data_IF_612425119027
#
_entry.id   IF_612425119027
#
_cell.length_a   1.000
_cell.length_b   1.000
_cell.length_c   1.000
_cell.angle_alpha   90.00
_cell.angle_beta   90.00
_cell.angle_gamma   90.00
#
_symmetry.space_group_name_H-M   'P 1'
#
loop_
_entity.id
_entity.type
_entity.pdbx_description
1 polymer ?
#
# COMPACT_ATOMS: atom_id res chain seq x y z
N UNK A 1 20.94 22.06 -9.98
CA UNK A 1 19.64 21.53 -10.94
C UNK A 1 18.40 20.50 -10.36
N UNK A 2 17.56 20.81 -11.25
CA UNK A 2 16.29 20.08 -10.35
C UNK A 2 14.74 20.30 -11.10
N UNK A 3 14.14 19.47 -10.93
CA UNK A 3 12.41 19.96 -12.13
C UNK A 3 12.20 20.92 -12.09
N UNK A 4 11.99 21.64 -11.03
CA UNK A 4 11.17 23.13 -10.70
C UNK A 4 12.27 24.20 -10.65
N UNK A 5 13.55 23.98 -10.60
CA UNK A 5 15.24 24.67 -10.13
C UNK A 5 14.47 26.32 -10.68
N UNK A 6 13.39 26.89 -12.31
CA UNK A 6 13.27 27.22 -12.70
C UNK A 6 12.18 28.37 -11.95
N UNK A 7 11.24 27.77 -11.05
CA UNK A 7 10.14 28.12 -10.50
C UNK A 7 10.08 28.62 -9.26
N UNK A 8 9.67 29.60 -9.03
CA UNK A 8 9.51 30.43 -8.09
C UNK A 8 8.13 29.86 -6.80
N UNK A 9 7.58 30.87 -6.43
CA UNK A 9 6.26 30.72 -4.64
C UNK A 9 5.06 31.36 -5.54
N UNK A 10 5.06 32.05 -6.69
CA UNK A 10 3.66 32.62 -7.32
C UNK A 10 3.07 31.63 -7.28
N UNK A 11 1.73 32.31 -7.78
CA UNK A 11 0.14 31.22 -8.07
C UNK A 11 0.46 30.25 -8.99
N UNK A 12 1.18 30.60 -10.31
CA UNK A 12 1.26 30.28 -11.86
C UNK A 12 2.20 29.70 -11.43
N UNK A 13 3.52 29.52 -10.81
CA UNK A 13 4.42 28.90 -10.40
C UNK A 13 4.36 27.30 -9.57
N UNK A 14 3.45 27.52 -8.77
CA UNK A 14 2.91 26.42 -7.96
C UNK A 14 1.86 25.86 -8.93
N UNK A 15 1.37 26.44 -9.40
CA UNK A 15 0.41 25.53 -10.44
C UNK A 15 1.35 24.97 -11.34
N UNK A 16 2.30 25.35 -12.33
CA UNK A 16 2.85 24.34 -12.85
C UNK A 16 3.93 23.24 -12.26
N UNK A 17 4.58 23.84 -10.78
CA UNK A 17 5.13 23.01 -10.12
C UNK A 17 4.27 21.18 -10.19
N UNK A 18 2.79 21.68 -9.53
CA UNK A 18 2.03 20.81 -9.47
C UNK A 18 1.94 19.89 -10.49
N UNK A 19 1.68 20.50 -12.06
CA UNK A 19 1.19 20.11 -13.51
C UNK A 19 2.92 18.91 -13.91
N UNK A 20 4.05 19.24 -13.53
CA UNK A 20 5.07 18.45 -13.95
C UNK A 20 4.93 17.35 -12.64
N UNK A 21 4.96 17.65 -11.79
CA UNK A 21 4.69 16.66 -10.72
C UNK A 21 3.75 15.44 -11.11
N UNK A 22 2.78 15.81 -11.45
CA UNK A 22 1.75 15.26 -12.44
C UNK A 22 2.34 14.18 -13.13
N UNK A 23 2.73 15.12 -14.35
CA UNK A 23 2.87 14.51 -15.52
C UNK A 23 4.67 13.48 -15.07
N UNK A 24 5.41 13.71 -14.28
CA UNK A 24 5.94 12.68 -13.77
C UNK A 24 5.25 11.88 -13.04
N UNK A 25 4.45 11.65 -12.60
CA UNK A 25 3.93 10.77 -11.66
C UNK A 25 3.18 9.94 -12.43
N UNK A 26 2.14 10.52 -13.57
CA UNK A 26 1.36 9.66 -14.35
C UNK A 26 2.88 8.49 -15.12
N UNK A 27 4.16 9.17 -15.65
CA UNK A 27 4.69 8.09 -16.31
C UNK A 27 5.00 6.90 -15.47
N UNK A 28 5.59 7.38 -13.87
CA UNK A 28 5.98 6.55 -12.91
C UNK A 28 4.74 5.13 -12.85
N UNK A 29 3.26 5.25 -12.88
CA UNK A 29 2.55 4.99 -12.59
C UNK A 29 1.57 3.54 -13.57
N UNK A 30 2.02 4.55 -14.34
CA UNK A 30 2.09 3.43 -15.96
C UNK A 30 2.93 2.35 -16.36
N UNK A 31 3.95 2.68 -15.49
CA UNK A 31 5.05 1.42 -15.49
C UNK A 31 4.58 0.55 -13.96
N UNK A 32 3.60 0.18 -13.31
CA UNK A 32 3.02 -0.20 -12.41
C UNK A 32 4.02 0.23 -11.19
N UNK A 33 4.30 1.16 -10.91
CA UNK A 33 5.28 1.40 -9.93
C UNK A 33 4.61 2.60 -8.59
N UNK A 34 3.91 2.43 -7.60
CA UNK A 34 3.69 2.97 -6.82
C UNK A 34 4.07 4.13 -6.37
N UNK A 35 3.61 5.79 -6.79
CA UNK A 35 4.54 6.83 -6.10
C UNK A 35 3.44 7.79 -5.28
N UNK A 36 4.30 8.51 -4.33
CA UNK A 36 4.23 9.17 -3.83
C UNK A 36 4.64 10.19 -3.53
N UNK A 37 3.58 11.21 -3.72
CA UNK A 37 3.97 12.62 -4.49
C UNK A 37 3.23 13.22 -2.78
N UNK A 38 4.59 13.75 -2.06
CA UNK A 38 4.51 14.73 -0.75
C UNK A 38 4.58 16.16 -0.93
N UNK A 39 3.77 16.58 -1.92
CA UNK A 39 3.47 18.45 -2.07
C UNK A 39 2.58 18.81 -1.31
N UNK A 40 2.40 20.76 -0.85
CA UNK A 40 1.69 21.48 -0.57
C UNK A 40 1.18 21.70 -2.18
N UNK A 41 0.10 20.87 -1.97
CA UNK A 41 -1.53 21.57 -2.98
C UNK A 41 -2.54 22.10 -2.92
N UNK A 42 -1.90 23.80 -2.65
CA UNK A 42 -2.96 24.37 -1.91
C UNK A 42 -4.62 24.42 -2.56
N UNK A 43 -4.34 24.27 -3.30
CA UNK A 43 -5.71 24.87 -4.30
C UNK A 43 -6.65 23.57 -4.67
N UNK A 44 -7.95 23.51 -4.40
CA UNK A 44 -8.59 22.53 -5.09
C UNK A 44 -8.40 22.34 -7.05
N UNK A 45 -8.41 23.92 -7.21
CA UNK A 45 -8.21 23.32 -9.04
C UNK A 45 -6.98 22.19 -9.19
N UNK A 46 -5.89 22.55 -8.66
CA UNK A 46 -4.22 22.41 -8.49
C UNK A 46 -4.39 20.56 -8.45
N UNK A 47 -5.03 20.06 -7.41
CA UNK A 47 -5.68 19.16 -6.82
C UNK A 47 -6.64 18.09 -8.18
N UNK A 48 -7.55 19.00 -8.77
CA UNK A 48 -7.97 18.26 -10.03
C UNK A 48 -7.55 18.46 -10.76
N UNK A 49 -6.51 19.23 -10.85
CA UNK A 49 -5.37 19.00 -12.59
C UNK A 49 -4.74 17.99 -12.39
N UNK A 50 -4.33 17.82 -11.01
CA UNK A 50 -3.25 16.81 -10.89
C UNK A 50 -4.05 15.14 -11.02
N UNK A 51 -5.29 14.95 -10.17
CA UNK A 51 -6.43 13.71 -10.50
C UNK A 51 -6.65 13.60 -12.18
N UNK A 52 -6.34 14.83 -13.16
CA UNK A 52 -7.43 14.70 -14.34
C UNK A 52 -5.99 14.49 -15.14
N UNK A 53 -4.67 14.82 -15.02
CA UNK A 53 -3.70 14.92 -15.55
C UNK A 53 -3.03 12.91 -15.37
N UNK A 54 -3.08 12.24 -13.76
CA UNK A 54 -2.67 10.92 -13.69
C UNK A 54 -3.63 9.73 -14.48
N UNK A 55 -5.08 10.33 -13.41
CA UNK A 55 -6.26 9.64 -14.41
C UNK A 55 -6.64 9.08 -12.81
N UNK A 56 -8.29 9.24 -13.22
CA UNK A 56 -8.76 8.73 -11.65
C UNK A 56 -8.85 7.54 -11.41
N UNK A 57 -8.16 6.52 -11.99
CA UNK A 57 -8.17 4.93 -11.55
C UNK A 57 -6.59 5.11 -10.45
N UNK A 58 -5.67 5.59 -11.00
CA UNK A 58 -4.08 5.91 -10.50
C UNK A 58 -4.21 6.98 -9.67
N UNK A 59 -4.94 7.66 -9.01
CA UNK A 59 -4.74 8.88 -8.30
C UNK A 59 -5.35 8.45 -6.92
N UNK A 60 -5.00 8.51 -5.64
CA UNK A 60 -5.63 8.82 -4.57
C UNK A 60 -5.30 9.81 -3.61
N UNK A 61 -5.91 10.46 -3.05
CA UNK A 61 -5.76 11.62 -2.91
C UNK A 61 -6.24 11.63 -1.47
N UNK A 62 -4.78 11.76 -0.48
CA UNK A 62 -4.37 11.93 1.28
C UNK A 62 -4.38 13.23 1.87
N UNK A 63 -5.22 13.32 2.55
CA UNK A 63 -5.52 14.46 2.95
C UNK A 63 -4.55 14.59 4.20
N UNK A 64 -3.79 15.40 4.69
CA UNK A 64 -2.85 15.23 5.83
C UNK A 64 -3.21 16.29 6.31
N UNK A 65 -4.67 16.18 7.14
CA UNK A 65 -5.25 17.44 7.77
C UNK A 65 -5.11 17.31 9.50
N UNK A 66 -3.94 18.44 9.27
CA UNK A 66 -3.15 18.96 10.82
C UNK A 66 -3.79 20.60 10.56
N UNK A 67 -4.07 20.92 11.92
CA UNK A 67 -4.80 22.40 11.84
C UNK A 67 -3.35 23.39 11.89
N UNK A 68 -3.52 24.45 11.38
CA UNK A 68 -2.57 25.43 10.75
C UNK A 68 -1.26 25.87 12.44
N UNK A 69 -2.43 25.84 13.31
CA UNK A 69 -1.93 26.39 14.75
C UNK A 69 -0.97 24.74 14.94
N UNK A 70 -1.07 23.99 14.85
CA UNK A 70 -0.16 22.99 15.30
C UNK A 70 0.69 22.63 14.13
N UNK A 71 0.62 23.28 13.20
CA UNK A 71 1.87 22.98 11.97
C UNK A 71 2.79 24.36 12.56
N UNK A 72 2.23 25.13 12.83
CA UNK A 72 2.52 26.53 13.41
C UNK A 72 3.78 26.11 14.43
N UNK A 73 3.23 25.24 15.74
CA UNK A 73 3.83 24.95 16.98
C UNK A 73 5.07 23.86 16.52
N UNK A 74 4.42 22.92 15.65
CA UNK A 74 5.77 22.39 15.34
C UNK A 74 7.08 22.72 14.77
N UNK A 75 6.61 23.69 13.64
CA UNK A 75 7.94 24.63 12.93
C UNK A 75 9.03 24.11 12.52
N UNK A 76 9.07 22.79 12.18
CA UNK A 76 10.17 21.66 11.87
C UNK A 76 11.39 22.43 11.04
N UNK A 77 11.19 23.60 10.46
CA UNK A 77 12.19 24.00 9.88
C UNK A 77 12.56 25.56 9.73
N UNK A 78 11.60 25.97 10.84
CA UNK A 78 11.55 27.10 11.19
C UNK A 78 11.07 28.49 9.84
N UNK A 79 10.27 27.71 9.15
CA UNK A 79 9.57 28.51 8.19
C UNK A 79 8.47 29.04 8.42
N UNK A 80 7.44 28.66 9.74
CA UNK A 80 6.15 29.54 9.77
C UNK A 80 7.11 30.81 10.39
N UNK A 81 7.67 30.69 11.65
CA UNK A 81 8.38 31.85 12.53
C UNK A 81 9.18 32.88 11.58
N UNK A 82 9.62 32.33 10.37
CA UNK A 82 10.11 33.44 9.01
C UNK A 82 9.48 34.47 8.02
N UNK A 83 8.14 33.42 7.84
CA UNK A 83 7.16 33.72 7.17
C UNK A 83 5.97 34.83 8.18
N UNK A 84 5.77 34.82 9.54
CA UNK A 84 5.78 35.07 10.63
C UNK A 84 6.38 36.05 10.66
N UNK A 85 7.35 37.17 10.35
CA UNK A 85 8.23 38.03 10.52
C UNK A 85 8.53 38.65 9.22
N UNK A 86 7.75 37.80 7.95
CA UNK A 86 7.71 38.46 6.59
C UNK A 86 9.22 38.54 6.04
N UNK A 87 9.78 37.47 6.04
CA UNK A 87 10.76 37.53 5.67
C UNK A 87 10.46 36.10 4.34
N UNK A 88 8.91 35.50 5.01
CA UNK A 88 8.87 34.60 3.53
C UNK A 88 7.42 35.00 3.33
N UNK A 89 7.30 35.44 1.82
CA UNK A 89 6.02 36.06 1.21
C UNK A 89 5.48 34.75 0.25
N UNK A 90 3.84 35.03 0.45
CA UNK A 90 2.85 33.99 0.10
C UNK A 90 3.59 32.62 0.66
N UNK A 91 3.68 32.39 2.26
CA UNK A 91 3.51 31.38 2.74
C UNK A 91 2.18 30.62 2.98
N UNK A 92 1.63 28.88 2.66
CA UNK A 92 0.65 28.42 2.99
C UNK A 92 -0.04 28.35 3.86
N UNK A 93 -1.21 29.16 4.15
CA UNK A 93 -1.58 29.33 5.70
C UNK A 93 -1.47 30.43 6.47
N UNK A 94 -0.26 30.88 5.99
CA UNK A 94 0.08 32.70 6.28
C UNK A 94 -0.74 33.81 5.50
N UNK A 95 0.17 33.73 4.37
CA UNK A 95 -0.58 34.72 3.30
C UNK A 95 -0.89 33.96 2.07
N UNK A 96 -0.73 33.25 2.22
CA UNK A 96 -1.22 32.18 0.65
C UNK A 96 -2.38 31.20 1.34
N UNK A 97 -3.38 30.99 0.24
CA UNK A 97 -4.75 29.86 0.92
C UNK A 97 -4.46 28.42 0.72
N UNK A 98 -5.15 27.77 1.46
CA UNK A 98 -5.67 26.48 1.49
C UNK A 98 -6.75 26.21 1.25
N UNK A 99 -7.20 25.65 0.26
CA UNK A 99 -8.15 25.14 0.32
C UNK A 99 -8.82 23.34 0.73
N UNK A 100 -8.75 23.56 1.87
CA UNK A 100 -9.12 21.85 2.36
C UNK A 100 -10.12 20.84 1.18
N UNK A 101 -9.61 19.88 1.33
CA UNK A 101 -10.08 19.09 0.10
C UNK A 101 -11.73 18.42 0.54
N UNK A 102 -12.77 18.56 -0.32
CA UNK A 102 -14.13 18.67 -0.17
C UNK A 102 -14.64 17.13 0.26
N UNK A 103 -13.92 15.77 -0.69
CA UNK A 103 -14.04 14.65 -0.69
C UNK A 103 -12.27 13.75 -0.93
N UNK A 104 -11.36 13.69 -0.19
CA UNK A 104 -10.21 13.25 -0.22
C UNK A 104 -10.28 12.04 0.01
N UNK A 105 -10.19 11.00 -0.93
CA UNK A 105 -9.98 9.47 -0.89
C UNK A 105 -9.53 8.84 0.80
N UNK A 106 -8.42 9.65 1.54
CA UNK A 106 -8.62 9.12 2.52
C UNK A 106 -7.71 10.57 3.14
N UNK A 107 -8.78 10.17 4.54
CA UNK A 107 -7.84 11.84 5.70
C UNK A 107 -7.48 10.97 6.76
N UNK A 108 -5.87 12.23 6.86
CA UNK A 108 -5.33 11.54 8.48
C UNK A 108 -4.96 12.74 9.15
N UNK A 109 -5.55 12.48 10.27
CA UNK A 109 -5.39 13.89 10.88
C UNK A 109 -4.20 13.66 12.47
N UNK A 110 -2.51 14.20 12.03
CA UNK A 110 -1.55 13.48 12.62
C UNK A 110 -1.32 14.37 14.11
N UNK A 111 -2.53 14.66 14.16
CA UNK A 111 -2.74 15.47 15.91
C UNK A 111 -3.38 14.12 16.79
N UNK A 112 -3.84 13.17 16.14
CA UNK A 112 -4.59 11.88 16.83
C UNK A 112 -3.61 10.62 16.89
N UNK A 113 -2.53 10.93 15.95
CA UNK A 113 -2.30 9.29 15.64
C UNK A 113 -0.61 9.12 15.59
N UNK A 114 -0.01 8.58 15.66
CA UNK A 114 1.33 8.41 15.60
C UNK A 114 1.43 7.87 14.01
N UNK A 115 2.64 8.50 13.39
CA UNK A 115 3.29 8.24 12.13
C UNK A 115 2.65 6.70 11.81
N UNK A 116 3.57 5.78 12.56
CA UNK A 116 3.38 4.33 12.30
C UNK A 116 1.61 4.19 12.08
N UNK A 117 0.94 4.57 12.81
CA UNK A 117 -0.50 4.47 12.66
C UNK A 117 -1.14 4.87 11.53
N UNK A 118 -0.92 6.10 10.92
CA UNK A 118 -0.91 6.76 10.04
C UNK A 118 -0.59 5.96 8.82
N UNK A 119 0.61 5.33 8.97
CA UNK A 119 0.97 4.60 7.96
C UNK A 119 0.12 3.43 6.99
N UNK A 120 -0.01 2.58 8.75
CA UNK A 120 -0.78 1.29 8.71
C UNK A 120 -2.25 1.83 8.36
N UNK A 121 -2.83 2.67 9.07
CA UNK A 121 -4.13 3.01 8.09
C UNK A 121 -4.30 3.52 7.17
N UNK A 122 -3.39 4.28 6.00
CA UNK A 122 -3.41 4.34 5.05
C UNK A 122 -3.36 3.39 4.24
N UNK A 123 -2.11 2.19 4.48
CA UNK A 123 -1.97 0.95 3.79
C UNK A 123 -2.93 0.27 3.93
N UNK A 124 -3.70 -0.05 4.91
CA UNK A 124 -5.01 -0.57 4.92
C UNK A 124 -5.84 -0.05 3.76
N UNK A 125 -6.06 1.29 3.76
CA UNK A 125 -7.32 1.80 3.05
C UNK A 125 -6.98 1.63 1.55
N UNK A 126 -5.61 1.57 1.12
CA UNK A 126 -4.70 1.10 -0.09
C UNK A 126 -5.60 -0.17 -0.95
N UNK A 127 -5.24 -1.11 -0.20
CA UNK A 127 -5.57 -2.25 0.42
C UNK A 127 -6.99 -2.85 -0.20
N UNK A 128 -7.97 -2.43 0.63
CA UNK A 128 -9.35 -2.31 0.69
C UNK A 128 -9.84 -1.87 -0.83
N UNK A 129 -9.08 -1.10 -1.36
CA UNK A 129 -9.41 -0.16 -2.55
C UNK A 129 -8.78 -0.98 -4.03
N UNK A 130 -7.83 -1.85 -3.52
CA UNK A 130 -7.08 -3.01 -4.47
C UNK A 130 -7.83 -3.86 -4.78
N UNK A 131 -8.55 -4.39 -3.45
CA UNK A 131 -9.58 -5.82 -3.38
C UNK A 131 -10.80 -5.20 -4.26
N UNK A 132 -11.25 -4.11 -3.85
CA UNK A 132 -12.72 -3.79 -4.38
C UNK A 132 -12.34 -3.60 -5.93
N UNK A 133 -11.69 -3.13 -6.48
CA UNK A 133 -11.34 -2.89 -7.80
C UNK A 133 -11.02 -3.97 -8.08
N UNK A 134 -10.38 -5.53 -7.85
CA UNK A 134 -10.50 -6.54 -8.66
C UNK A 134 -11.52 -7.28 -8.51
N UNK A 135 -11.99 -6.82 -7.52
CA UNK A 135 -13.82 -7.41 -7.47
C UNK A 135 -14.73 -6.66 -9.25
N UNK A 136 -14.55 -5.71 -8.78
CA UNK A 136 -15.22 -4.87 -10.18
C UNK A 136 -15.08 -5.25 -11.61
N UNK A 137 -13.37 -5.35 -11.77
CA UNK A 137 -13.15 -6.25 -12.72
C UNK A 137 -13.11 -7.55 -12.96
N UNK A 138 -13.46 -8.58 -12.19
CA UNK A 138 -13.92 -9.69 -11.85
C UNK A 138 -15.50 -9.73 -12.78
N UNK A 139 -16.44 -9.17 -12.23
CA UNK A 139 -17.70 -8.89 -12.50
C UNK A 139 -18.25 -8.61 -13.60
N UNK A 140 -17.35 -7.18 -14.26
CA UNK A 140 -17.37 -6.84 -15.95
C UNK A 140 -17.50 -7.95 -17.16
N UNK A 141 -16.15 -9.21 -15.96
CA UNK A 141 -15.73 -10.36 -17.30
C UNK A 141 -16.74 -11.40 -17.14
N UNK A 142 -17.68 -11.20 -16.47
CA UNK A 142 -18.86 -12.60 -16.41
C UNK A 142 -19.72 -12.28 -16.03
N UNK A 143 -20.71 -12.42 -17.39
CA UNK A 143 -22.37 -12.36 -18.06
C UNK A 143 -22.41 -14.13 -17.07
N UNK A 144 -22.39 -14.06 -15.74
CA UNK A 144 -22.73 -15.66 -15.34
C UNK A 144 -23.97 -15.67 -14.19
N UNK A 145 -25.15 -16.02 -14.84
CA UNK A 145 -26.62 -16.20 -14.04
C UNK A 145 -26.11 -17.05 -13.09
N UNK A 146 -26.22 -16.90 -11.80
CA UNK A 146 -26.67 -17.65 -10.71
C UNK A 146 -27.63 -17.18 -9.74
N UNK A 147 -28.87 -18.09 -9.31
CA UNK A 147 -30.14 -17.53 -8.86
C UNK A 147 -29.59 -17.22 -7.34
N UNK A 148 -30.51 -16.14 -6.96
CA UNK A 148 -30.92 -15.97 -5.17
C UNK A 148 -31.14 -17.27 -4.07
N UNK A 149 -29.91 -16.68 -3.15
CA UNK A 149 -30.09 -17.17 -1.67
C UNK A 149 -29.22 -16.54 -1.10
N UNK A 150 -29.16 -15.26 0.03
CA UNK A 150 -29.36 -15.13 1.25
C UNK A 150 -27.47 -14.71 1.63
N UNK A 151 -27.23 -13.30 1.03
CA UNK A 151 -25.98 -12.62 1.54
C UNK A 151 -26.31 -11.49 1.85
N UNK A 152 -27.14 -10.69 2.98
CA UNK A 152 -27.54 -9.92 3.06
C UNK A 152 -27.19 -9.34 4.49
N UNK A 153 -26.44 -9.48 5.13
CA UNK A 153 -25.96 -9.57 6.70
C UNK A 153 -24.80 -9.35 7.13
N UNK A 154 -24.01 -8.92 6.20
CA UNK A 154 -22.51 -8.40 6.46
C UNK A 154 -21.81 -6.83 6.33
N UNK A 155 -22.73 -5.78 6.55
CA UNK A 155 -22.97 -4.66 6.81
C UNK A 155 -23.52 -3.85 7.70
N UNK A 156 -22.87 -4.17 8.66
CA UNK A 156 -22.55 -3.31 9.96
C UNK A 156 -21.50 -4.04 10.82
N UNK A 157 -20.91 -2.53 11.88
CA UNK A 157 -20.10 -3.73 12.84
C UNK A 157 -18.52 -3.44 11.96
N UNK A 158 -17.65 -2.41 11.58
CA UNK A 158 -16.45 -2.84 11.50
C UNK A 158 -16.09 -1.02 12.08
N UNK A 159 -16.42 -0.85 13.99
CA UNK A 159 -15.72 -0.01 14.43
C UNK A 159 -14.17 -0.16 15.09
N UNK A 160 -13.31 0.81 14.68
CA UNK A 160 -12.17 1.00 15.27
C UNK A 160 -11.13 -0.28 15.37
N UNK A 161 -10.19 -0.06 14.43
CA UNK A 161 -9.43 -1.22 14.83
C UNK A 161 -7.75 -0.17 15.01
N UNK A 162 -7.83 -0.67 16.67
CA UNK A 162 -7.01 0.41 17.44
C UNK A 162 -5.43 -0.88 16.77
N UNK A 163 -5.13 0.06 15.88
CA UNK A 163 -3.48 -0.82 15.47
C UNK A 163 -2.44 -0.63 16.48
N UNK A 164 -2.48 -1.59 17.57
CA UNK A 164 -1.30 -2.12 18.10
C UNK A 164 -1.63 -3.87 17.52
N UNK A 165 -0.73 -4.09 16.71
CA UNK A 165 -0.48 -5.31 16.06
C UNK A 165 -0.85 -6.38 17.22
N UNK A 166 -2.18 -6.82 17.42
CA UNK A 166 -2.38 -7.25 19.02
C UNK A 166 -2.07 -9.18 18.61
N UNK A 167 -2.23 -9.41 17.19
CA UNK A 167 -1.89 -11.13 17.03
C UNK A 167 -1.37 -10.82 15.14
N UNK A 168 -0.92 -11.90 15.39
CA UNK A 168 -0.43 -12.25 13.57
C UNK A 168 -1.12 -12.20 12.67
N UNK A 169 -2.32 -12.49 12.95
CA UNK A 169 -3.22 -12.50 11.97
C UNK A 169 -3.58 -10.84 11.66
N UNK A 170 -3.88 -9.94 12.27
CA UNK A 170 -3.23 -8.88 11.89
C UNK A 170 -1.95 -7.72 11.03
N UNK A 171 -1.06 -8.63 11.05
CA UNK A 171 -0.23 -8.70 9.73
C UNK A 171 -0.46 -8.63 8.12
N UNK A 172 -0.81 -8.01 7.53
CA UNK A 172 -1.19 -7.80 6.49
C UNK A 172 -0.29 -8.59 5.18
N UNK A 173 1.37 -8.93 5.64
CA UNK A 173 2.00 -9.88 4.73
C UNK A 173 1.90 -11.39 5.61
N UNK A 174 0.78 -11.58 6.40
CA UNK A 174 0.88 -12.87 6.98
C UNK A 174 -0.51 -13.28 5.86
N UNK A 175 -1.54 -12.30 6.29
CA UNK A 175 -2.86 -12.44 5.78
C UNK A 175 -2.48 -12.86 3.61
N UNK A 176 -1.46 -11.75 3.27
CA UNK A 176 -1.40 -12.06 1.66
C UNK A 176 -0.85 -13.71 1.25
N UNK A 177 0.16 -13.85 2.83
CA UNK A 177 0.92 -15.15 2.39
C UNK A 177 -0.54 -16.40 2.64
N UNK A 178 -0.90 -15.87 3.73
CA UNK A 178 -2.46 -17.29 3.54
C UNK A 178 -2.74 -16.86 2.43
N UNK A 179 -3.62 -15.87 1.74
CA UNK A 179 -3.84 -15.95 -0.07
C UNK A 179 -3.50 -16.43 -0.41
N UNK A 180 -1.91 -16.40 -0.85
CA UNK A 180 -1.30 -17.40 -2.15
C UNK A 180 -0.99 -18.39 -1.65
N UNK A 181 -1.03 -19.10 -0.49
CA UNK A 181 -1.46 -20.12 0.16
C UNK A 181 -2.42 -21.04 -0.62
N UNK A 182 -3.74 -20.18 -0.58
CA UNK A 182 -5.28 -20.65 -0.73
C UNK A 182 -5.32 -20.97 -2.30
N UNK A 183 -4.69 -20.05 -2.95
CA UNK A 183 -4.54 -19.95 -4.68
C UNK A 183 -3.79 -20.99 -4.82
N UNK A 184 -2.30 -21.21 -4.66
CA UNK A 184 -1.70 -22.33 -4.58
C UNK A 184 -2.07 -23.71 -4.65
N UNK A 185 -2.89 -23.98 -3.41
CA UNK A 185 -3.63 -25.08 -2.96
C UNK A 185 -4.45 -25.29 -3.94
N UNK A 186 -5.39 -24.45 -4.43
CA UNK A 186 -6.91 -24.20 -5.28
C UNK A 186 -6.39 -24.79 -6.81
N UNK A 187 -4.76 -24.34 -7.28
CA UNK A 187 -4.46 -24.59 -8.61
C UNK A 187 -3.86 -26.02 -8.66
N UNK A 188 -3.39 -26.55 -7.68
CA UNK A 188 -2.87 -27.83 -8.16
C UNK A 188 -3.28 -29.03 -7.25
N UNK A 189 -5.03 -28.55 -6.65
CA UNK A 189 -5.92 -29.55 -6.27
C UNK A 189 -6.12 -30.76 -7.08
N UNK A 190 -6.30 -30.40 -8.45
CA UNK A 190 -6.69 -31.49 -9.36
C UNK A 190 -5.74 -32.22 -10.14
N UNK A 191 -4.34 -31.71 -9.39
CA UNK A 191 -2.96 -32.37 -10.05
C UNK A 191 -2.86 -33.96 -9.43
N UNK A 192 -2.34 -34.65 -10.47
CA UNK A 192 -2.31 -35.71 -10.39
C UNK A 192 -1.01 -36.17 -9.46
N UNK A 193 0.19 -35.46 -9.88
CA UNK A 193 1.15 -35.83 -9.00
C UNK A 193 1.05 -35.05 -7.80
N UNK A 194 1.19 -36.10 -6.86
CA UNK A 194 0.95 -35.69 -5.08
C UNK A 194 2.12 -35.66 -4.67
N UNK A 195 3.19 -35.72 -5.11
CA UNK A 195 4.55 -35.74 -4.48
C UNK A 195 4.88 -33.90 -4.74
N UNK A 196 4.73 -33.66 -6.24
CA UNK A 196 5.34 -32.46 -6.32
C UNK A 196 4.04 -31.32 -5.82
N UNK A 197 2.41 -31.93 -5.57
CA UNK A 197 1.78 -30.74 -4.76
C UNK A 197 1.62 -30.51 -3.41
N UNK A 198 2.27 -31.63 -2.97
CA UNK A 198 2.48 -31.67 -1.44
C UNK A 198 3.62 -30.50 -1.38
N UNK A 199 5.43 -30.98 -2.28
CA UNK A 199 5.86 -30.00 -2.14
C UNK A 199 5.44 -28.43 -2.20
N UNK A 200 4.89 -28.61 -3.14
CA UNK A 200 4.38 -26.24 -3.40
C UNK A 200 3.63 -25.95 -2.33
N UNK A 201 2.55 -27.11 -1.82
CA UNK A 201 1.84 -26.39 -0.75
C UNK A 201 2.44 -26.43 0.64
N UNK A 202 3.69 -27.31 0.66
CA UNK A 202 4.12 -26.46 2.16
C UNK A 202 5.13 -26.09 1.83
N UNK A 203 5.98 -25.96 0.85
CA UNK A 203 6.84 -24.36 0.39
C UNK A 203 5.75 -22.96 0.58
N UNK A 204 4.72 -23.25 0.74
CA UNK A 204 3.80 -21.95 0.38
C UNK A 204 3.26 -22.04 1.85
N UNK A 205 2.82 -22.83 2.41
CA UNK A 205 2.45 -23.20 4.04
C UNK A 205 3.36 -22.40 4.67
N UNK A 206 5.10 -23.18 4.86
CA UNK A 206 5.83 -22.26 5.58
C UNK A 206 5.92 -20.91 5.56
N UNK A 207 5.48 -20.47 4.26
CA UNK A 207 5.63 -18.74 5.07
C UNK A 207 4.54 -18.01 6.08
N UNK A 208 2.97 -18.34 5.62
CA UNK A 208 2.56 -17.87 7.12
C UNK A 208 3.08 -18.49 8.24
N UNK A 209 2.86 -19.72 8.15
CA UNK A 209 3.20 -20.45 9.66
C UNK A 209 4.52 -19.92 10.79
N UNK A 210 5.50 -19.72 9.75
CA UNK A 210 6.88 -18.81 10.11
C UNK A 210 6.20 -17.57 10.68
N UNK A 211 6.21 -16.70 10.24
CA UNK A 211 5.27 -15.48 10.54
C UNK A 211 4.63 -15.55 11.65
N UNK A 212 3.82 -16.50 12.11
CA UNK A 212 2.70 -16.44 13.17
C UNK A 212 4.00 -17.46 13.89
N UNK A 213 4.66 -18.20 13.76
CA UNK A 213 5.41 -19.37 15.25
C UNK A 213 6.81 -17.94 15.35
N UNK A 214 7.04 -16.98 14.99
CA UNK A 214 7.85 -15.83 15.11
C UNK A 214 7.40 -14.93 15.46
N UNK A 215 6.05 -14.67 15.66
CA UNK A 215 5.22 -13.33 15.94
C UNK A 215 4.84 -13.81 17.84
N UNK A 216 4.57 -15.40 17.79
CA UNK A 216 4.49 -16.02 19.43
C UNK A 216 5.73 -16.34 20.06
N UNK A 217 7.00 -15.54 19.81
CA UNK A 217 8.16 -15.56 20.18
C UNK A 217 7.98 -14.48 21.51
N UNK A 218 9.18 -14.80 22.45
CA UNK A 218 9.08 -13.92 23.61
C UNK A 218 9.95 -12.39 23.23
N UNK A 219 10.70 -12.62 21.73
CA UNK A 219 11.80 -11.70 21.81
C UNK A 219 11.69 -11.38 20.38
N UNK A 220 11.78 -9.70 19.75
CA UNK A 220 11.59 -9.18 18.40
C UNK A 220 13.19 -9.77 17.98
N UNK A 221 14.36 -10.30 18.59
CA UNK A 221 15.03 -10.80 17.88
C UNK A 221 14.65 -12.33 17.08
N UNK A 222 14.00 -13.08 18.03
CA UNK A 222 13.57 -14.33 17.62
C UNK A 222 12.39 -14.12 16.76
N UNK A 223 11.20 -12.79 16.62
CA UNK A 223 10.69 -12.94 15.55
C UNK A 223 11.21 -12.00 14.22
N UNK A 224 12.27 -11.52 14.61
CA UNK A 224 13.04 -11.14 12.92
C UNK A 224 14.02 -12.24 12.38
N UNK A 225 14.15 -13.21 13.13
CA UNK A 225 14.74 -14.52 13.12
C UNK A 225 13.90 -15.43 12.15
N UNK A 226 12.42 -15.47 12.48
CA UNK A 226 11.27 -16.34 11.94
C UNK A 226 11.12 -15.72 10.89
N UNK A 227 11.02 -14.53 10.94
CA UNK A 227 11.06 -13.25 8.98
C UNK A 227 11.95 -13.92 8.61
N UNK A 228 13.18 -14.11 8.88
CA UNK A 228 13.70 -14.01 7.49
C UNK A 228 14.13 -15.80 7.10
N UNK A 229 13.44 -16.80 8.15
CA UNK A 229 12.63 -17.82 7.36
C UNK A 229 11.65 -18.15 6.50
N UNK A 230 11.20 -17.06 7.14
CA UNK A 230 9.79 -17.06 5.87
C UNK A 230 9.99 -16.42 4.43
N UNK A 231 10.91 -15.85 4.63
CA UNK A 231 11.44 -14.59 3.48
C UNK A 231 12.21 -15.70 2.95
N UNK A 232 12.89 -16.92 3.08
CA UNK A 232 13.68 -17.87 2.72
C UNK A 232 12.74 -18.53 1.69
N UNK A 233 11.42 -19.67 2.92
CA UNK A 233 10.55 -20.14 2.01
C UNK A 233 9.72 -19.64 0.89
N UNK A 234 9.72 -18.45 1.11
CA UNK A 234 9.83 -17.78 -0.49
C UNK A 234 10.17 -17.61 -1.76
N UNK A 235 11.93 -17.83 -1.65
CA UNK A 235 12.21 -18.53 -2.36
C UNK A 235 12.07 -20.06 -2.81
N UNK A 236 12.38 -20.76 -1.67
CA UNK A 236 11.84 -21.88 -1.94
C UNK A 236 10.67 -22.44 -2.95
N UNK A 237 9.50 -21.54 -2.41
CA UNK A 237 8.15 -21.32 -3.36
C UNK A 237 8.67 -21.23 -4.98
N UNK A 238 9.14 -20.20 -5.11
CA UNK A 238 9.36 -19.54 -6.11
C UNK A 238 10.19 -20.54 -7.56
N UNK A 239 11.10 -21.54 -6.75
CA UNK A 239 11.81 -22.64 -7.48
C UNK A 239 10.40 -23.37 -7.67
N UNK A 240 9.75 -23.42 -7.02
CA UNK A 240 8.64 -24.45 -6.73
C UNK A 240 7.57 -24.54 -8.22
N UNK A 241 6.85 -22.66 -8.20
CA UNK A 241 6.39 -22.38 -9.13
C UNK A 241 7.20 -22.40 -10.70
N UNK A 242 8.66 -21.94 -10.66
CA UNK A 242 9.26 -22.28 -11.94
C UNK A 242 9.18 -23.57 -12.70
N UNK A 243 9.55 -24.61 -11.39
CA UNK A 243 9.70 -26.30 -11.52
C UNK A 243 8.51 -26.89 -12.35
N UNK A 244 7.38 -26.22 -11.66
CA UNK A 244 5.72 -26.39 -12.06
C UNK A 244 5.33 -25.85 -13.62
N UNK A 245 6.03 -24.66 -13.85
CA UNK A 245 5.90 -23.85 -15.29
C UNK A 245 6.30 -24.42 -16.35
N UNK A 246 8.03 -25.24 -15.91
CA UNK A 246 8.56 -26.30 -16.99
C UNK A 246 8.31 -27.52 -16.76
N UNK A 247 7.72 -28.14 -16.18
CA UNK A 247 6.65 -29.22 -16.30
C UNK A 247 5.60 -29.50 -16.92
N UNK A 248 5.16 -28.18 -17.11
CA UNK A 248 3.60 -27.85 -17.70
C UNK A 248 2.69 -28.17 -16.61
N UNK A 249 2.56 -28.15 -15.95
CA UNK A 249 1.52 -28.68 -14.49
C UNK A 249 0.65 -26.88 -14.48
N UNK A 250 1.60 -25.71 -15.20
CA UNK A 250 0.71 -24.47 -14.71
C UNK A 250 0.93 -23.45 -15.99
N UNK A 251 0.21 -22.95 -16.69
CA UNK A 251 0.37 -22.02 -17.63
C UNK A 251 1.55 -20.93 -17.35
N UNK A 252 2.34 -20.43 -18.40
CA UNK A 252 2.79 -19.18 -17.94
C UNK A 252 2.33 -17.94 -17.36
N UNK A 253 1.26 -17.95 -17.69
CA UNK A 253 0.55 -16.84 -17.15
C UNK A 253 0.04 -16.81 -15.65
N UNK A 254 -0.43 -18.27 -15.23
CA UNK A 254 -0.55 -18.47 -13.67
C UNK A 254 0.79 -18.38 -13.35
N UNK A 255 1.93 -18.75 -13.64
CA UNK A 255 3.40 -19.17 -12.92
C UNK A 255 3.80 -17.65 -12.75
N UNK A 256 3.70 -16.67 -13.45
CA UNK A 256 4.38 -15.22 -13.45
C UNK A 256 3.05 -14.40 -12.36
N UNK A 257 1.55 -15.01 -12.27
CA UNK A 257 1.05 -14.25 -11.14
C UNK A 257 1.02 -14.50 -10.24
N UNK A 258 1.28 -15.92 -9.94
CA UNK A 258 2.13 -16.50 -8.29
C UNK A 258 3.47 -15.96 -7.95
N UNK A 259 4.33 -16.08 -9.44
CA UNK A 259 5.79 -15.46 -8.74
C UNK A 259 5.55 -14.29 -8.51
N UNK A 260 4.91 -13.26 -8.98
CA UNK A 260 4.65 -11.50 -8.33
C UNK A 260 4.09 -11.80 -7.08
N UNK A 261 3.00 -12.64 -6.60
CA UNK A 261 2.73 -12.58 -5.34
C UNK A 261 3.76 -12.77 -4.58
N UNK A 262 4.52 -14.26 -4.56
CA UNK A 262 5.43 -14.41 -3.59
C UNK A 262 6.76 -13.28 -3.50
N UNK A 263 6.83 -13.15 -5.04
CA UNK A 263 7.95 -11.55 -5.75
C UNK A 263 7.39 -10.47 -3.83
N UNK A 264 6.20 -10.18 -3.97
CA UNK A 264 5.15 -9.25 -3.03
C UNK A 264 5.50 -9.19 -1.66
N UNK A 265 5.40 -10.56 -1.45
CA UNK A 265 5.84 -10.97 0.32
C UNK A 265 6.46 -10.98 0.87
N UNK A 266 7.87 -11.86 -0.50
CA UNK A 266 9.22 -11.76 0.54
C UNK A 266 9.84 -10.55 0.45
N UNK A 267 9.31 -9.16 -0.70
CA UNK A 267 9.71 -7.49 -0.16
C UNK A 267 9.21 -7.04 1.48
N UNK A 268 7.92 -7.58 1.30
CA UNK A 268 6.85 -7.20 2.46
C UNK A 268 7.91 -7.96 3.74
N UNK A 269 8.12 -8.84 4.18
CA UNK A 269 9.19 -9.29 5.07
C UNK A 269 10.41 -8.59 5.13
N UNK A 270 11.12 -8.21 3.81
CA UNK A 270 12.81 -7.48 4.29
C UNK A 270 11.78 -5.97 4.55
N UNK A 271 10.85 -5.70 4.25
CA UNK A 271 10.80 -4.33 5.20
C UNK A 271 10.53 -4.48 6.17
N UNK A 272 9.08 -5.35 6.85
CA UNK A 272 9.17 -5.98 8.41
C UNK A 272 10.67 -6.31 8.74
N UNK A 273 11.01 -6.86 8.49
CA UNK A 273 12.66 -7.25 8.90
C UNK A 273 13.58 -5.58 9.08
N UNK A 274 13.44 -5.20 8.25
CA UNK A 274 14.06 -3.77 8.40
C UNK A 274 13.61 -3.43 9.53
N UNK A 275 12.54 -2.42 9.56
CA UNK A 275 11.62 -1.42 10.36
C UNK A 275 11.61 -2.52 11.70
N UNK A 276 11.94 -3.61 12.11
CA UNK A 276 11.93 -4.60 13.37
C UNK A 276 13.12 -4.52 14.15
N UNK A 277 14.20 -4.16 12.67
CA UNK A 277 15.55 -4.47 13.53
C UNK A 277 15.71 -3.08 13.89
N UNK A 278 15.31 -1.94 13.58
CA UNK A 278 15.70 -0.55 14.27
C UNK A 278 14.78 -0.45 15.29
N UNK A 279 13.80 -1.07 15.92
CA UNK A 279 13.54 -0.98 16.94
C UNK A 279 14.66 -1.98 18.35
#
# INVERSE_FOLDING_TARGET
TGLNNNLTFSESDRAENIRRIAEVAKLFCQNGIVTICSFISPTIAMRDQARSIIGPGDFIEVFVDTPLAICEQRDVKGLYAKARRGELKGFTGIDSPFEAPENPEIRIDTTKQKVDEAVWFLFGQLVQRDIREGKRKKEKGKRVKYSNTDDETLIAEDQFINYSNKSFEDLYVWQLSMQLYEEIHALFKKNNDFVFRDQICRSSLSIPSNIAEGFERSSNKEFIRFLFIAKGSCGELRTQIILARNIKYISQEEANDLMQKAIRVSKMLAGLIKTRSSF
#
